data_IF_969735683651
#
_entry.id   IF_969735683651
#
_cell.length_a   1.000
_cell.length_b   1.000
_cell.length_c   1.000
_cell.angle_alpha   90.00
_cell.angle_beta   90.00
_cell.angle_gamma   90.00
#
_symmetry.space_group_name_H-M   'P 1'
#
loop_
_entity.id
_entity.type
_entity.pdbx_description
1 polymer ?
#
# COMPACT_ATOMS: atom_id res chain seq x y z
N UNK A 1 23.46 12.32 0.90
CA UNK A 1 22.64 12.27 0.67
C UNK A 1 21.94 11.74 0.10
N UNK A 2 20.94 10.86 0.64
CA UNK A 2 20.75 10.74 0.35
C UNK A 2 19.87 10.44 0.05
N UNK A 3 19.20 10.31 -0.22
CA UNK A 3 18.02 10.34 -0.12
C UNK A 3 17.19 9.19 -0.44
N UNK A 4 16.33 9.29 -0.24
CA UNK A 4 15.32 9.32 0.12
C UNK A 4 14.48 8.79 -1.01
N UNK A 5 15.70 8.06 -2.23
CA UNK A 5 15.00 8.12 -3.22
C UNK A 5 13.96 6.67 -3.15
N UNK A 6 12.51 6.99 -3.46
CA UNK A 6 11.64 5.91 -3.59
C UNK A 6 12.33 4.92 -4.62
N UNK A 7 12.09 3.35 -4.05
CA UNK A 7 11.89 1.97 -5.36
C UNK A 7 11.19 1.76 -5.83
N UNK A 8 11.09 2.18 -6.80
CA UNK A 8 9.93 1.63 -7.64
C UNK A 8 10.05 0.24 -7.53
N UNK A 9 11.11 -0.36 -8.02
CA UNK A 9 10.51 -1.56 -8.28
C UNK A 9 10.48 -2.44 -7.09
N UNK A 10 10.84 -1.80 -5.90
CA UNK A 10 10.43 -2.59 -4.45
C UNK A 10 8.98 -2.43 -3.95
N UNK A 11 8.91 -0.90 -4.49
CA UNK A 11 7.22 -0.79 -3.87
C UNK A 11 6.03 -1.10 -4.95
N UNK A 12 6.47 -1.76 -6.31
CA UNK A 12 5.25 -2.49 -7.11
C UNK A 12 5.25 -4.22 -6.60
N UNK A 13 6.08 -4.58 -6.05
CA UNK A 13 6.62 -5.71 -5.56
C UNK A 13 5.84 -5.63 -4.46
N UNK A 14 5.97 -4.38 -3.44
CA UNK A 14 4.89 -4.41 -2.22
C UNK A 14 3.79 -4.57 -2.18
N UNK A 15 3.14 -3.56 -3.10
CA UNK A 15 1.77 -3.44 -3.90
C UNK A 15 1.43 -4.46 -4.65
N UNK A 16 2.16 -5.79 -5.36
CA UNK A 16 1.27 -7.01 -5.53
C UNK A 16 1.15 -7.51 -4.66
N UNK A 17 1.81 -7.76 -3.36
CA UNK A 17 1.91 -8.08 -2.00
C UNK A 17 0.26 -8.18 -1.27
N UNK A 18 0.28 -6.84 -1.25
CA UNK A 18 -0.83 -6.48 -0.45
C UNK A 18 -2.01 -6.44 -1.19
N UNK A 19 -2.27 -6.59 -2.89
CA UNK A 19 -3.07 -7.28 -3.53
C UNK A 19 -3.60 -7.96 -3.44
N UNK A 20 -2.79 -9.14 -3.59
CA UNK A 20 -2.84 -10.39 -3.41
C UNK A 20 -3.73 -10.89 -1.82
N UNK A 21 -3.03 -10.26 -1.05
CA UNK A 21 -3.44 -10.52 0.32
C UNK A 21 -4.81 -10.10 0.69
N UNK A 22 -5.19 -9.10 -0.10
CA UNK A 22 -6.46 -8.27 -0.16
C UNK A 22 -7.29 -9.24 -1.15
N UNK A 23 -7.18 -9.98 -1.89
CA UNK A 23 -8.01 -10.78 -2.97
C UNK A 23 -8.07 -12.24 -2.02
N UNK A 24 -7.95 -12.15 -1.16
CA UNK A 24 -7.92 -13.71 -0.32
C UNK A 24 -9.07 -12.89 0.51
N UNK A 25 -9.48 -11.55 1.18
CA UNK A 25 -10.35 -11.06 1.60
C UNK A 25 -11.81 -11.46 0.87
N UNK A 26 -12.71 -11.11 1.55
CA UNK A 26 -14.43 -11.35 0.88
C UNK A 26 -14.50 -9.87 0.14
N UNK A 27 -15.39 -9.83 -0.97
CA UNK A 27 -14.70 -9.32 -2.01
C UNK A 27 -16.26 -8.38 -2.15
N UNK A 28 -17.61 -8.65 -1.39
CA UNK A 28 -18.40 -8.47 -1.46
C UNK A 28 -18.52 -7.54 -0.43
N UNK A 29 -17.27 -7.18 0.79
CA UNK A 29 -17.02 -6.24 2.53
C UNK A 29 -16.94 -5.13 1.95
N UNK A 30 -18.20 -4.69 2.42
CA UNK A 30 -17.52 -2.87 2.05
C UNK A 30 -16.34 -2.15 2.69
N UNK A 31 -16.23 -2.93 4.07
CA UNK A 31 -15.03 -2.92 5.06
C UNK A 31 -13.68 -2.50 4.31
N UNK A 32 -13.54 -2.98 3.60
CA UNK A 32 -12.27 -2.57 3.19
C UNK A 32 -12.22 -2.17 1.37
N UNK A 33 -13.68 -1.72 0.88
CA UNK A 33 -13.33 -1.30 -0.31
C UNK A 33 -12.66 0.03 -0.76
N UNK A 34 -12.50 0.70 0.05
CA UNK A 34 -11.61 2.24 0.14
C UNK A 34 -10.12 1.49 -0.01
N UNK A 35 -9.60 0.87 0.83
CA UNK A 35 -8.32 0.29 0.64
C UNK A 35 -8.18 -0.51 -0.25
N UNK A 36 -9.01 -1.79 -0.61
CA UNK A 36 -8.83 -1.46 -1.85
C UNK A 36 -8.51 -1.20 -3.06
N UNK A 37 -9.83 0.35 -3.13
CA UNK A 37 -9.74 1.14 -4.52
C UNK A 37 -7.85 2.37 -4.11
N UNK A 38 -7.83 2.10 -3.13
CA UNK A 38 -6.27 3.18 -3.33
C UNK A 38 -5.31 2.25 -3.29
N UNK A 39 -5.05 0.79 -2.84
CA UNK A 39 -4.13 -0.24 -3.75
C UNK A 39 -4.33 -0.07 -4.90
N UNK A 40 -5.68 -0.40 -5.68
CA UNK A 40 -5.30 -0.93 -7.32
C UNK A 40 -4.89 0.55 -7.78
N UNK A 41 -5.57 1.66 -7.17
CA UNK A 41 -4.66 3.20 -7.68
C UNK A 41 -3.31 3.33 -8.16
N UNK A 42 -3.20 2.99 -6.59
CA UNK A 42 -1.69 2.81 -6.38
C UNK A 42 -0.77 2.04 -7.75
N UNK A 43 -1.34 0.73 -7.43
CA UNK A 43 -0.74 -0.08 -8.72
C UNK A 43 -1.02 0.34 -9.84
N UNK A 44 -2.08 0.80 -10.33
CA UNK A 44 -1.78 1.81 -12.08
C UNK A 44 -1.44 2.32 -12.35
N UNK A 45 -0.69 3.38 -10.47
CA UNK A 45 0.17 4.66 -11.41
C UNK A 45 1.68 3.84 -11.29
N UNK A 46 1.51 2.99 -10.73
CA UNK A 46 3.49 2.56 -10.73
C UNK A 46 3.21 1.80 -11.46
N UNK A 47 2.68 1.38 -12.58
CA UNK A 47 2.50 0.73 -13.81
C UNK A 47 2.95 1.82 -15.00
N UNK A 48 2.26 2.93 -14.67
CA UNK A 48 2.67 3.90 -15.50
C UNK A 48 3.97 4.22 -16.12
N UNK A 49 4.49 4.54 -16.94
CA UNK A 49 6.33 4.84 -17.52
C UNK A 49 6.50 6.61 -16.87
N UNK A 50 5.06 7.48 -17.45
CA UNK A 50 5.56 8.63 -16.89
C UNK A 50 4.71 9.20 -15.56
N UNK A 51 4.87 8.32 -14.77
CA UNK A 51 4.44 8.90 -13.14
C UNK A 51 5.41 9.72 -12.43
N UNK A 52 5.23 10.30 -11.87
CA UNK A 52 5.79 11.10 -11.21
C UNK A 52 6.38 10.59 -9.34
N UNK A 53 6.89 10.58 -9.11
CA UNK A 53 7.36 10.15 -7.35
C UNK A 53 6.88 10.60 -6.35
N UNK A 54 6.36 12.24 -6.57
CA UNK A 54 5.88 12.66 -5.18
C UNK A 54 3.69 12.74 -5.78
N UNK A 55 3.52 12.37 -6.72
CA UNK A 55 1.94 11.44 -6.94
C UNK A 55 2.39 9.93 -6.02
N UNK A 56 3.50 9.29 -6.22
CA UNK A 56 3.33 7.89 -6.25
C UNK A 56 4.09 7.68 -4.53
N UNK A 57 4.25 8.64 -3.81
CA UNK A 57 4.50 8.79 -2.39
C UNK A 57 3.17 9.17 -1.92
N UNK A 58 2.80 10.21 -2.43
CA UNK A 58 1.18 10.77 -1.94
C UNK A 58 0.08 9.44 -1.87
N UNK A 59 0.04 8.65 -2.85
CA UNK A 59 -0.69 7.74 -2.71
C UNK A 59 0.11 6.39 -1.90
N UNK A 60 1.47 6.30 -1.53
CA UNK A 60 1.29 5.49 -0.59
C UNK A 60 1.17 5.95 1.14
N UNK A 61 1.28 7.30 0.86
CA UNK A 61 0.52 7.48 1.80
C UNK A 61 -0.81 7.57 2.57
N UNK A 62 -1.34 7.51 1.57
CA UNK A 62 -3.07 7.26 1.49
C UNK A 62 -3.40 6.03 2.10
N UNK A 63 -2.29 4.89 1.24
CA UNK A 63 -2.67 3.44 1.65
C UNK A 63 -1.92 3.12 2.99
N UNK A 64 -1.02 4.00 3.32
CA UNK A 64 -0.17 3.88 4.82
C UNK A 64 -1.59 4.26 5.46
N UNK A 65 -2.22 4.83 5.69
CA UNK A 65 -3.12 5.66 6.39
C UNK A 65 -4.60 4.52 6.99
N UNK A 66 -4.69 4.32 5.42
CA UNK A 66 -6.03 3.04 5.31
C UNK A 66 -5.67 1.73 6.07
N UNK A 67 -4.51 1.39 6.08
CA UNK A 67 -4.07 0.44 6.75
C UNK A 67 -4.25 0.43 8.30
N UNK A 68 -3.31 1.73 8.56
CA UNK A 68 -3.61 2.18 10.00
C UNK A 68 -5.02 2.12 10.30
N UNK A 69 -5.25 2.94 9.67
CA UNK A 69 -7.25 2.60 10.35
C UNK A 69 -7.71 1.59 10.16
N UNK A 70 -7.63 0.37 9.62
CA UNK A 70 -8.11 -1.11 9.03
C UNK A 70 -7.84 -1.78 9.96
N UNK A 71 -6.58 -1.80 10.61
CA UNK A 71 -5.24 -2.49 11.03
C UNK A 71 -6.04 -3.47 11.84
N UNK A 72 -6.89 -3.21 12.88
CA UNK A 72 -7.73 -4.49 13.72
C UNK A 72 -8.42 -5.02 13.06
N UNK A 73 -8.99 -4.87 12.12
CA UNK A 73 -10.30 -5.45 11.60
C UNK A 73 -9.24 -6.40 10.70
N UNK A 74 -8.30 -5.68 9.75
CA UNK A 74 -7.55 -6.54 8.96
C UNK A 74 -6.50 -7.76 9.79
N UNK A 75 -5.93 -7.65 10.92
CA UNK A 75 -5.17 -8.76 11.77
C UNK A 75 -6.37 -9.62 11.87
N UNK A 76 -7.59 -9.30 12.66
CA UNK A 76 -8.10 -10.29 12.78
C UNK A 76 -8.81 -11.39 11.83
N UNK A 77 -8.82 -10.29 10.17
CA UNK A 77 -9.28 -11.22 8.86
C UNK A 77 -7.37 -11.98 8.68
N UNK A 78 -6.62 -12.24 9.37
CA UNK A 78 -5.35 -12.82 8.88
C UNK A 78 -4.21 -11.97 7.97
N UNK A 79 -4.56 -10.81 7.79
CA UNK A 79 -3.51 -10.15 7.21
C UNK A 79 -2.60 -9.42 8.09
N UNK A 80 -1.29 -8.93 7.29
CA UNK A 80 -0.50 -9.48 8.32
C UNK A 80 0.24 -7.59 8.45
N UNK A 81 -0.76 -7.38 8.70
CA UNK A 81 -0.96 -5.45 8.56
C UNK A 81 1.11 -4.85 8.85
N UNK A 82 1.36 -5.46 10.15
CA UNK A 82 2.38 -4.94 10.78
C UNK A 82 3.56 -4.64 9.77
N UNK A 83 3.68 -6.26 8.67
CA UNK A 83 4.95 -6.09 8.21
C UNK A 83 4.62 -4.75 6.87
N UNK A 84 3.24 -4.69 6.30
CA UNK A 84 3.05 -3.65 5.28
C UNK A 84 3.10 -2.51 6.12
N UNK A 85 2.63 -1.96 7.00
CA UNK A 85 2.89 -0.59 7.64
C UNK A 85 4.57 -0.48 7.48
N UNK A 86 4.84 -1.45 8.10
CA UNK A 86 6.63 -1.04 8.31
C UNK A 86 7.43 -0.92 7.15
N UNK A 87 7.03 -1.78 6.22
CA UNK A 87 7.80 -1.79 4.47
C UNK A 87 7.26 -0.52 4.18
N UNK A 88 5.90 0.36 3.92
CA UNK A 88 5.73 1.10 3.46
C UNK A 88 5.84 2.70 4.14
N UNK A 89 6.08 2.49 5.22
CA UNK A 89 6.84 3.44 6.34
C UNK A 89 8.27 3.65 5.91
N UNK A 90 8.93 2.93 5.74
CA UNK A 90 10.68 2.71 5.59
C UNK A 90 10.43 2.94 4.25
N UNK A 91 10.08 2.69 3.20
CA UNK A 91 10.10 3.22 1.97
C UNK A 91 9.95 5.32 1.45
N UNK A 92 8.81 5.34 2.92
CA UNK A 92 8.66 6.90 2.66
C UNK A 92 8.97 7.69 3.92
N UNK A 93 10.30 7.14 3.99
CA UNK A 93 11.01 7.36 5.21
C UNK A 93 10.13 8.04 6.71
N UNK A 94 9.54 7.52 6.82
CA UNK A 94 8.46 7.72 8.42
C UNK A 94 8.89 7.06 9.67
N UNK A 95 9.86 6.80 9.57
CA UNK A 95 10.30 5.74 10.77
C UNK A 95 11.66 6.43 11.45
#
# INVERSE_FOLDING_TARGET
MSESKLDIGRAKTLVDEISENLAALPQDSAKYAQLRAEVEDLKAILERSDSHLPLIEDRMKSVHASFDQAAVGLRADGIRVGIFLREIGRMLGLD
#
